data_IF_837692479690
#
_entry.id   IF_837692479690
#
_cell.length_a   1.000
_cell.length_b   1.000
_cell.length_c   1.000
_cell.angle_alpha   90.00
_cell.angle_beta   90.00
_cell.angle_gamma   90.00
#
_symmetry.space_group_name_H-M   'P 1'
#
loop_
_entity.id
_entity.type
_entity.pdbx_description
1 polymer ?
#
# COMPACT_ATOMS: atom_id res chain seq x y z
N UNK A 1 3.82 -19.47 8.44
CA UNK A 1 4.80 -20.40 7.69
C UNK A 1 3.71 -20.91 6.30
N UNK A 2 4.84 -21.16 5.81
CA UNK A 2 3.87 -22.07 4.71
C UNK A 2 2.88 -23.70 5.11
N UNK A 3 1.33 -23.02 4.09
CA UNK A 3 1.18 -22.96 3.13
C UNK A 3 0.42 -21.52 3.94
N UNK A 4 0.85 -20.93 4.83
CA UNK A 4 -0.05 -20.16 5.75
C UNK A 4 0.22 -18.59 5.44
N UNK A 5 0.01 -18.01 4.98
CA UNK A 5 0.34 -16.44 4.35
C UNK A 5 -0.87 -15.24 4.22
N UNK A 6 -0.82 -14.08 4.57
CA UNK A 6 -1.77 -13.39 4.69
C UNK A 6 -2.08 -12.84 3.13
N UNK A 7 -0.68 -12.68 2.91
CA UNK A 7 -0.14 -11.79 1.57
C UNK A 7 -0.82 -12.93 0.12
N UNK A 8 -0.43 -14.28 0.56
CA UNK A 8 -0.80 -15.17 -0.25
C UNK A 8 -2.95 -15.63 -0.70
N UNK A 9 -3.36 -15.42 0.37
CA UNK A 9 -4.31 -15.13 0.83
C UNK A 9 -5.48 -13.64 -0.24
N UNK A 10 -4.25 -12.31 0.43
CA UNK A 10 -5.12 -11.66 -0.77
C UNK A 10 -4.51 -11.49 -2.12
N UNK A 11 -3.32 -12.24 -2.27
CA UNK A 11 -3.19 -12.32 -3.74
C UNK A 11 -3.88 -13.32 -4.71
N UNK A 12 -4.45 -14.10 -4.08
CA UNK A 12 -5.52 -15.40 -4.62
C UNK A 12 -6.76 -14.69 -4.35
N UNK A 13 -7.29 -13.88 -3.55
CA UNK A 13 -8.30 -12.69 -3.80
C UNK A 13 -8.18 -11.77 -5.42
N UNK A 14 -7.10 -11.48 -5.24
CA UNK A 14 -6.57 -10.52 -6.62
C UNK A 14 -6.92 -11.65 -8.12
N UNK A 15 -6.39 -12.62 -7.89
CA UNK A 15 -6.63 -13.55 -8.98
C UNK A 15 -8.07 -13.42 -9.17
N UNK A 16 -8.85 -13.78 -7.97
CA UNK A 16 -10.58 -14.28 -8.05
C UNK A 16 -11.13 -13.46 -8.66
N UNK A 17 -10.83 -11.81 -8.85
CA UNK A 17 -11.39 -10.76 -9.25
C UNK A 17 -11.14 -10.90 -10.54
N UNK A 18 -9.88 -11.62 -11.18
CA UNK A 18 -9.16 -11.44 -12.71
C UNK A 18 -8.12 -10.61 -12.51
N UNK A 19 -7.51 -9.75 -11.32
CA UNK A 19 -6.45 -9.50 -11.69
C UNK A 19 -5.26 -10.29 -11.42
N UNK A 20 -3.81 -9.60 -11.75
CA UNK A 20 -2.94 -10.20 -11.74
C UNK A 20 -2.24 -10.21 -10.42
N UNK A 21 -2.86 -11.74 -9.89
CA UNK A 21 -1.31 -11.63 -8.78
C UNK A 21 0.23 -11.66 -8.17
N UNK A 22 0.57 -10.83 -7.19
CA UNK A 22 1.76 -10.70 -6.87
C UNK A 22 2.19 -8.92 -7.71
N UNK A 23 0.97 -8.65 -8.24
CA UNK A 23 1.27 -7.44 -9.02
C UNK A 23 0.52 -6.14 -8.79
N UNK A 24 -1.02 -6.52 -8.78
CA UNK A 24 -2.14 -5.94 -8.72
C UNK A 24 -3.18 -5.86 -7.42
N UNK A 25 -2.46 -6.35 -6.67
CA UNK A 25 -2.98 -6.44 -4.90
C UNK A 25 -3.58 -4.42 -4.56
N UNK A 26 -2.85 -4.28 -4.95
CA UNK A 26 -3.03 -2.44 -4.96
C UNK A 26 -4.39 -2.23 -5.70
N UNK A 27 -4.89 -2.72 -6.54
CA UNK A 27 -5.48 -2.34 -7.11
C UNK A 27 -7.33 -3.15 -6.26
N UNK A 28 -6.81 -4.52 -6.63
CA UNK A 28 -7.59 -4.92 -5.13
C UNK A 28 -7.90 -3.88 -3.91
N UNK A 29 -7.02 -3.66 -3.14
CA UNK A 29 -6.94 -2.59 -2.20
C UNK A 29 -8.25 -1.41 -2.41
N UNK A 30 -8.15 -0.94 -4.04
CA UNK A 30 -8.85 0.17 -4.26
C UNK A 30 -10.18 -0.18 -4.25
N UNK A 31 -10.53 -1.15 -4.82
CA UNK A 31 -11.80 -1.92 -5.05
C UNK A 31 -12.89 -1.75 -3.79
N UNK A 32 -12.00 -2.74 -2.85
CA UNK A 32 -12.47 -2.71 -1.14
C UNK A 32 -13.60 -1.54 -1.00
N UNK A 33 -12.65 -0.20 -1.13
CA UNK A 33 -13.30 1.01 -0.70
C UNK A 33 -14.70 1.68 -1.20
N UNK A 34 -15.71 0.00 -2.76
CA UNK A 34 -16.84 0.57 -3.11
C UNK A 34 -17.71 -0.55 -3.13
N UNK A 35 -17.09 -1.93 -2.11
CA UNK A 35 -17.27 -3.15 -2.09
C UNK A 35 -18.28 -2.85 -0.81
N UNK A 36 -18.95 -4.61 -0.50
CA UNK A 36 -19.54 -4.24 0.83
C UNK A 36 -18.94 -5.88 1.85
N UNK A 37 -18.37 -5.75 2.59
CA UNK A 37 -17.52 -7.17 2.96
C UNK A 37 -18.84 -8.12 3.48
N UNK A 38 -18.37 -9.28 3.27
CA UNK A 38 -19.11 -10.31 3.64
C UNK A 38 -18.37 -11.13 4.37
N UNK A 39 -18.71 -11.05 5.89
CA UNK A 39 -17.82 -11.63 6.95
C UNK A 39 -17.66 -13.04 6.82
N UNK A 40 -18.96 -13.72 6.45
CA UNK A 40 -18.67 -15.36 6.03
C UNK A 40 -17.42 -15.46 4.90
N UNK A 41 -16.86 -14.87 4.32
CA UNK A 41 -15.40 -15.12 3.59
C UNK A 41 -14.26 -15.40 4.46
N UNK A 42 -14.41 -14.40 5.86
CA UNK A 42 -13.00 -14.99 6.70
C UNK A 42 -13.53 -16.18 7.20
N UNK A 43 -14.77 -16.30 7.82
CA UNK A 43 -14.82 -17.74 8.30
C UNK A 43 -14.88 -19.08 7.31
N UNK A 44 -14.94 -19.12 5.49
CA UNK A 44 -14.29 -19.89 4.72
C UNK A 44 -13.36 -20.18 4.27
N UNK A 45 -12.24 -19.25 4.34
CA UNK A 45 -10.83 -19.33 4.49
C UNK A 45 -9.89 -19.24 5.53
N UNK A 46 -10.51 -18.82 6.54
CA UNK A 46 -9.53 -18.94 7.62
C UNK A 46 -10.04 -20.16 8.64
N UNK A 47 -9.17 -20.51 9.13
CA UNK A 47 -9.25 -21.78 9.96
C UNK A 47 -8.84 -21.22 11.81
N UNK A 48 -7.61 -20.67 11.61
CA UNK A 48 -7.27 -20.11 12.80
C UNK A 48 -6.47 -18.80 12.78
N UNK A 49 -7.12 -17.35 13.65
CA UNK A 49 -7.30 -16.48 13.37
C UNK A 49 -5.69 -15.92 14.10
N UNK A 50 -5.48 -16.88 15.28
CA UNK A 50 -4.52 -16.34 16.43
C UNK A 50 -3.24 -17.60 16.01
N UNK A 51 -2.79 -18.48 15.21
CA UNK A 51 -2.13 -18.55 14.18
C UNK A 51 -1.67 -18.55 13.08
N UNK A 52 -2.55 -17.62 12.56
CA UNK A 52 -2.75 -17.79 11.11
C UNK A 52 -2.24 -18.77 10.37
N UNK A 53 -3.58 -19.52 10.01
CA UNK A 53 -4.11 -20.80 9.47
C UNK A 53 -4.98 -20.42 8.46
N UNK A 54 -4.95 -20.70 7.14
CA UNK A 54 -6.17 -20.97 6.08
C UNK A 54 -6.05 -22.14 6.06
N UNK A 55 -7.69 -22.74 5.54
CA UNK A 55 -8.10 -24.04 5.16
C UNK A 55 -7.46 -24.64 4.23
N UNK A 56 -6.97 -23.95 3.28
CA UNK A 56 -6.88 -24.57 1.38
C UNK A 56 -5.20 -24.09 1.44
N UNK A 57 -4.62 -24.62 0.71
CA UNK A 57 -3.40 -23.98 0.07
C UNK A 57 -3.63 -22.84 -1.06
N UNK A 58 -3.51 -21.71 -0.42
CA UNK A 58 -3.80 -20.55 -1.74
C UNK A 58 -2.63 -20.32 -2.38
N UNK A 59 -1.67 -20.96 -2.45
CA UNK A 59 -0.49 -20.52 -3.51
C UNK A 59 -1.08 -20.84 -5.13
N UNK A 60 -1.70 -21.55 -4.98
CA UNK A 60 -2.01 -22.01 -6.60
C UNK A 60 -3.64 -21.34 -6.85
N UNK A 61 -4.23 -19.97 -6.01
CA UNK A 61 -5.12 -19.10 -5.72
C UNK A 61 -6.40 -20.43 -5.58
N UNK A 62 -7.75 -19.34 -5.91
CA UNK A 62 -9.10 -19.87 -5.60
C UNK A 62 -10.14 -19.45 -6.37
N UNK A 63 -9.42 -19.76 -7.69
CA UNK A 63 -10.57 -19.25 -8.72
C UNK A 63 -11.84 -20.53 -9.02
N UNK A 64 -11.64 -21.48 -8.02
CA UNK A 64 -12.81 -22.52 -8.25
C UNK A 64 -13.72 -22.41 -6.90
N UNK A 65 -13.56 -20.71 -6.48
CA UNK A 65 -14.24 -21.28 -5.32
C UNK A 65 -15.18 -19.91 -5.52
N UNK A 66 -16.80 -21.19 -5.21
CA UNK A 66 -18.36 -20.74 -6.01
C UNK A 66 -18.80 -19.73 -4.54
N UNK A 67 -18.95 -18.40 -5.44
CA UNK A 67 -19.85 -17.25 -4.64
C UNK A 67 -20.75 -16.58 -5.73
N UNK A 68 -21.59 -16.06 -4.93
CA UNK A 68 -22.27 -14.82 -5.86
C UNK A 68 -22.06 -13.40 -5.58
N UNK A 69 -21.02 -13.13 -4.65
CA UNK A 69 -20.59 -11.60 -4.55
C UNK A 69 -19.85 -11.12 -5.70
N UNK A 70 -20.15 -9.70 -5.57
CA UNK A 70 -19.48 -9.05 -6.65
C UNK A 70 -18.04 -9.09 -6.66
N UNK A 71 -17.10 -8.86 -7.78
CA UNK A 71 -15.71 -8.39 -7.31
C UNK A 71 -15.86 -7.41 -6.19
N UNK A 72 -16.07 -6.28 -6.19
CA UNK A 72 -16.09 -5.41 -5.13
C UNK A 72 -16.07 -5.83 -3.89
N UNK A 73 -17.53 -6.79 -3.68
CA UNK A 73 -17.49 -7.31 -2.70
C UNK A 73 -16.81 -8.01 -2.00
N UNK A 74 -16.06 -9.36 -3.07
CA UNK A 74 -14.87 -10.21 -2.94
C UNK A 74 -13.72 -9.36 -2.53
N UNK A 75 -13.39 -7.80 -2.83
CA UNK A 75 -12.29 -7.28 -2.56
C UNK A 75 -12.44 -6.77 -1.04
N UNK A 76 -13.60 -6.17 -1.08
CA UNK A 76 -14.09 -5.58 0.37
C UNK A 76 -13.90 -6.90 1.49
N UNK A 77 -14.25 -8.39 1.68
CA UNK A 77 -14.17 -9.40 2.22
C UNK A 77 -13.00 -9.38 2.23
N UNK A 78 -12.07 -9.40 1.31
CA UNK A 78 -10.42 -9.50 1.52
C UNK A 78 -9.98 -8.57 2.32
N UNK A 79 -10.01 -7.76 2.18
CA UNK A 79 -9.61 -6.08 2.58
C UNK A 79 -10.27 -6.67 4.17
N UNK A 80 -11.33 -6.88 4.82
CA UNK A 80 -11.60 -7.28 5.85
C UNK A 80 -11.14 -8.40 6.52
N UNK A 81 -10.87 -9.32 5.89
CA UNK A 81 -10.22 -10.41 6.36
C UNK A 81 -8.78 -9.81 6.07
N UNK A 82 -7.81 -9.54 5.91
CA UNK A 82 -6.29 -9.25 5.97
C UNK A 82 -6.59 -8.27 7.45
N UNK A 83 -7.26 -7.00 7.25
CA UNK A 83 -7.27 -5.74 8.50
C UNK A 83 -7.90 -7.19 9.99
N UNK A 84 -8.65 -8.45 10.05
CA UNK A 84 -8.88 -9.16 11.49
C UNK A 84 -7.09 -9.79 11.56
N UNK A 85 -6.31 -10.33 10.48
CA UNK A 85 -5.58 -11.41 10.64
C UNK A 85 -4.25 -10.38 11.30
N UNK A 86 -4.11 -9.10 10.61
CA UNK A 86 -3.35 -8.09 11.09
C UNK A 86 -3.66 -7.42 12.51
N UNK A 87 -4.77 -7.58 13.07
CA UNK A 87 -4.86 -7.58 14.46
C UNK A 87 -4.74 -8.22 15.08
N UNK A 88 -4.68 -9.72 15.00
CA UNK A 88 -4.29 -10.93 15.56
C UNK A 88 -2.79 -10.88 15.40
N UNK A 89 -2.38 -10.38 14.95
CA UNK A 89 -0.54 -10.41 14.74
C UNK A 89 0.23 -9.60 15.53
N UNK A 90 -0.84 -8.02 15.22
CA UNK A 90 -0.17 -7.15 16.68
C UNK A 90 -0.62 -7.14 17.65
N UNK A 91 -1.85 -8.17 18.04
CA UNK A 91 -1.83 -8.59 19.75
C UNK A 91 -1.09 -9.39 20.13
N UNK A 92 -0.70 -9.80 18.99
CA UNK A 92 0.57 -11.26 19.23
C UNK A 92 2.02 -10.48 19.90
N UNK A 93 2.02 -9.85 18.61
CA UNK A 93 3.34 -9.16 19.17
C UNK A 93 3.36 -8.07 20.17
N UNK A 94 2.80 -7.54 20.60
CA UNK A 94 2.77 -6.59 21.52
C UNK A 94 2.49 -7.89 22.73
N UNK A 95 2.60 -9.00 22.71
CA UNK A 95 2.32 -9.75 24.41
C UNK A 95 3.90 -10.13 24.08
N UNK A 96 4.16 -10.27 23.08
CA UNK A 96 5.17 -11.21 22.86
C UNK A 96 6.95 -9.46 23.25
N UNK A 97 6.35 -8.74 23.03
CA UNK A 97 7.34 -7.39 23.21
C UNK A 97 7.17 -6.15 23.94
N UNK A 98 7.88 -5.46 24.75
CA UNK A 98 7.56 -4.36 25.48
C UNK A 98 7.94 -2.71 24.77
N UNK A 99 8.28 -2.66 23.27
CA UNK A 99 8.85 -1.48 22.56
C UNK A 99 7.43 -1.11 22.16
N UNK A 100 7.16 -0.12 21.95
CA UNK A 100 6.44 0.70 21.67
C UNK A 100 6.48 1.26 20.23
N UNK A 101 8.06 1.00 19.44
CA UNK A 101 8.33 1.36 18.35
C UNK A 101 7.97 -0.20 17.33
N UNK A 102 7.43 -0.36 16.44
CA UNK A 102 7.55 -1.67 15.25
C UNK A 102 8.12 -0.62 14.52
N UNK A 103 9.03 -1.35 13.55
CA UNK A 103 9.12 -1.67 12.36
C UNK A 103 8.30 -2.82 11.83
N UNK A 104 8.12 -2.29 10.01
CA UNK A 104 7.12 -3.11 9.42
C UNK A 104 7.13 -3.66 8.12
N UNK A 105 7.67 -4.73 7.72
CA UNK A 105 7.64 -5.12 6.43
C UNK A 105 7.16 -5.97 6.10
N UNK A 106 7.44 -6.17 4.81
CA UNK A 106 6.77 -7.75 3.95
C UNK A 106 6.02 -7.10 3.05
N UNK A 107 5.27 -7.67 2.06
CA UNK A 107 4.44 -7.16 0.85
C UNK A 107 3.57 -7.10 1.27
N UNK A 108 2.12 -7.56 2.64
CA UNK A 108 1.46 -6.73 3.03
C UNK A 108 1.22 -5.31 4.00
N UNK A 109 2.68 -5.03 3.82
CA UNK A 109 2.67 -3.15 4.30
C UNK A 109 2.77 -2.47 3.41
N UNK A 110 2.77 -2.81 2.28
CA UNK A 110 2.30 -1.94 0.90
C UNK A 110 0.98 -1.44 1.26
N UNK A 111 -0.27 -2.23 2.43
CA UNK A 111 -1.32 -2.04 1.99
C UNK A 111 -1.60 -1.00 3.53
N UNK A 112 -2.11 0.44 2.83
CA UNK A 112 -2.17 1.22 3.28
C UNK A 112 -3.47 1.06 4.09
N UNK A 113 -4.60 0.77 3.95
CA UNK A 113 -6.04 0.79 4.56
C UNK A 113 -5.52 -0.25 5.79
N UNK A 114 -5.26 -1.37 5.80
CA UNK A 114 -4.48 -1.87 7.19
C UNK A 114 -3.84 -1.38 8.01
N UNK A 115 -2.69 -0.88 7.36
CA UNK A 115 -1.69 0.22 7.81
C UNK A 115 -2.17 1.06 9.01
N UNK A 116 -3.27 1.76 8.33
CA UNK A 116 -3.80 2.58 9.44
C UNK A 116 -4.32 2.35 10.99
N UNK A 117 -4.72 0.63 11.05
CA UNK A 117 -5.10 0.64 12.06
C UNK A 117 -4.07 0.26 12.85
N UNK A 118 -1.95 0.40 12.75
CA UNK A 118 -1.09 -0.15 13.38
C UNK A 118 -1.03 1.29 14.51
N UNK A 119 -1.23 2.39 14.25
CA UNK A 119 -1.12 3.37 15.20
C UNK A 119 -2.13 2.99 16.94
N UNK A 120 -3.15 1.83 16.97
CA UNK A 120 -3.70 1.63 17.83
C UNK A 120 -2.81 0.52 18.88
N UNK A 121 -2.06 0.34 18.08
CA UNK A 121 -1.05 -0.85 18.96
C UNK A 121 0.33 0.26 19.27
N UNK A 122 1.03 0.56 18.62
CA UNK A 122 2.11 1.25 18.54
C UNK A 122 2.41 3.08 18.36
N UNK A 123 3.11 3.47 18.94
CA UNK A 123 2.93 4.55 18.89
C UNK A 123 4.26 5.75 17.90
N UNK A 124 5.10 4.88 17.74
CA UNK A 124 6.36 4.57 16.59
C UNK A 124 6.24 3.51 15.57
N UNK A 125 5.96 3.81 14.62
CA UNK A 125 5.79 3.28 13.33
C UNK A 125 6.63 3.44 12.52
N UNK A 126 7.32 2.37 11.78
CA UNK A 126 8.47 2.92 10.68
C UNK A 126 8.31 1.53 9.42
N UNK A 127 7.65 2.06 8.50
CA UNK A 127 7.58 1.06 7.03
C UNK A 127 8.51 1.88 6.26
N UNK A 128 9.13 0.72 5.91
CA UNK A 128 10.50 0.76 4.85
C UNK A 128 9.40 1.66 3.21
N UNK A 129 9.88 2.02 2.87
CA UNK A 129 9.70 2.13 1.46
C UNK A 129 9.96 1.51 0.30
N UNK A 130 10.35 0.72 0.30
CA UNK A 130 10.04 -0.82 -0.16
C UNK A 130 10.07 -1.82 0.60
N UNK A 131 8.72 -2.11 1.35
CA UNK A 131 8.56 -3.30 2.13
C UNK A 131 8.85 -4.39 1.60
N UNK A 132 8.10 -4.53 0.28
CA UNK A 132 8.60 -6.08 -0.34
C UNK A 132 9.74 -6.41 -0.54
N UNK A 133 9.17 -7.84 -1.09
CA UNK A 133 10.82 -8.34 -2.10
C UNK A 133 11.42 -8.03 -2.85
N UNK A 134 11.65 -6.45 -3.18
CA UNK A 134 12.36 -5.93 -4.09
C UNK A 134 13.32 -5.00 -2.85
N UNK A 135 12.60 -4.86 -1.80
CA UNK A 135 13.13 -4.38 -1.09
C UNK A 135 14.57 -4.74 0.14
N UNK A 136 14.77 -6.13 -0.48
CA UNK A 136 15.57 -7.23 0.14
C UNK A 136 16.95 -6.84 -0.28
N UNK A 137 16.93 -6.17 -1.59
CA UNK A 137 18.03 -5.42 -2.02
C UNK A 137 19.09 -4.52 -0.85
N UNK A 138 18.22 -3.80 -0.48
CA UNK A 138 18.85 -3.46 0.59
C UNK A 138 19.35 -3.95 1.70
N UNK A 139 18.58 -4.83 2.16
CA UNK A 139 18.64 -5.56 3.21
C UNK A 139 20.09 -6.36 2.57
N UNK A 140 20.09 -6.99 2.06
CA UNK A 140 21.40 -7.74 1.31
C UNK A 140 22.28 -6.64 1.24
N UNK A 141 22.85 -5.39 0.64
CA UNK A 141 23.71 -4.64 0.85
C UNK A 141 24.07 -4.26 2.34
N UNK A 142 23.23 -3.89 3.28
CA UNK A 142 23.34 -3.39 4.54
C UNK A 142 23.86 -4.82 5.37
N UNK A 143 23.29 -5.72 5.01
CA UNK A 143 24.33 -7.05 5.75
C UNK A 143 26.02 -7.57 5.18
N UNK A 144 25.82 -7.34 3.71
CA UNK A 144 27.55 -6.95 3.69
C UNK A 144 28.25 -6.13 4.02
N UNK A 145 27.83 -4.75 3.75
CA UNK A 145 28.14 -3.68 4.47
C UNK A 145 29.12 -4.24 6.10
N UNK A 146 28.27 -4.67 6.85
CA UNK A 146 28.28 -5.06 8.17
C UNK A 146 28.16 -3.96 9.06
N UNK A 147 27.77 -2.51 8.87
CA UNK A 147 27.68 -1.33 9.68
C UNK A 147 26.24 -0.94 10.01
N UNK A 148 26.38 0.18 11.03
CA UNK A 148 25.07 0.24 11.15
C UNK A 148 24.92 1.53 9.83
N UNK A 149 23.84 1.68 8.85
CA UNK A 149 23.21 2.35 7.74
C UNK A 149 22.72 3.74 8.37
N UNK A 150 23.45 5.05 7.84
CA UNK A 150 22.34 6.13 8.06
C UNK A 150 21.39 6.31 7.15
N UNK A 151 20.27 5.59 7.60
CA UNK A 151 19.02 6.43 6.75
C UNK A 151 18.56 7.71 6.75
N UNK A 152 18.39 8.59 5.54
CA UNK A 152 18.12 9.60 5.69
C UNK A 152 16.64 9.81 4.83
N UNK A 153 16.84 9.27 3.64
CA UNK A 153 15.61 9.57 2.50
C UNK A 153 15.37 8.29 1.50
N UNK A 154 14.08 8.24 1.14
CA UNK A 154 14.06 7.15 -0.18
C UNK A 154 14.67 7.74 -1.63
N UNK A 155 15.10 8.84 -1.38
CA UNK A 155 15.57 9.02 -2.83
C UNK A 155 17.10 8.68 -3.16
N UNK A 156 16.91 7.25 -3.53
CA UNK A 156 18.19 6.33 -4.11
C UNK A 156 18.60 6.28 -5.18
N UNK A 157 17.77 6.38 -6.36
CA UNK A 157 17.74 5.46 -8.09
C UNK A 157 18.67 7.01 -8.32
N UNK A 158 18.67 6.80 -9.68
CA UNK A 158 19.34 7.75 -10.53
C UNK A 158 18.62 9.41 -10.57
N UNK A 159 20.01 9.84 -10.50
CA UNK A 159 19.64 11.23 -10.48
C UNK A 159 19.65 12.01 -11.98
N UNK A 160 18.60 13.13 -11.53
CA UNK A 160 18.37 14.21 -12.56
C UNK A 160 19.05 15.34 -12.04
N UNK A 161 20.33 16.31 -12.15
CA UNK A 161 20.72 17.11 -11.80
C UNK A 161 20.23 18.29 -12.28
N UNK A 162 20.16 19.38 -11.06
CA UNK A 162 19.20 21.11 -11.37
C UNK A 162 18.49 21.02 -9.75
N UNK A 163 17.63 22.10 -9.91
CA UNK A 163 17.39 22.09 -8.38
C UNK A 163 15.76 21.92 -8.80
N UNK A 164 14.80 21.36 -8.04
CA UNK A 164 13.28 21.00 -8.40
C UNK A 164 12.67 22.45 -8.67
N UNK A 165 11.99 21.79 -9.99
CA UNK A 165 11.49 23.34 -10.53
C UNK A 165 10.15 23.76 -10.37
N UNK A 166 10.22 24.45 -9.15
CA UNK A 166 8.89 24.61 -8.09
C UNK A 166 8.17 25.53 -9.14
N UNK A 167 8.18 26.94 -9.34
CA UNK A 167 8.04 27.61 -10.05
C UNK A 167 6.91 27.17 -11.61
N UNK A 168 8.33 26.48 -12.26
CA UNK A 168 7.34 25.71 -13.33
C UNK A 168 6.62 24.73 -13.33
N UNK A 169 6.27 23.75 -12.26
CA UNK A 169 5.38 23.06 -11.58
C UNK A 169 3.86 23.67 -11.71
N UNK A 170 4.27 24.55 -10.50
CA UNK A 170 3.28 25.82 -10.16
C UNK A 170 2.74 26.55 -11.27
N UNK A 171 3.04 27.11 -12.65
CA UNK A 171 2.63 27.44 -13.66
C UNK A 171 1.69 26.67 -14.36
N UNK A 172 2.47 25.61 -14.51
CA UNK A 172 1.76 24.26 -15.11
C UNK A 172 0.35 23.91 -14.63
N UNK A 173 0.70 23.61 -13.69
CA UNK A 173 -0.58 23.02 -13.16
C UNK A 173 -1.74 24.54 -13.10
N UNK A 174 -1.17 25.22 -12.97
CA UNK A 174 -2.19 26.87 -12.86
C UNK A 174 -2.96 26.95 -14.45
N UNK A 175 -1.95 26.51 -15.22
CA UNK A 175 -2.50 26.60 -16.84
C UNK A 175 -2.96 25.08 -17.16
N UNK A 176 -2.31 24.17 -16.95
CA UNK A 176 -3.26 22.57 -17.74
C UNK A 176 -3.35 21.63 -16.40
N UNK A 177 -3.33 21.86 -15.29
CA UNK A 177 -4.29 21.27 -14.22
C UNK A 177 -3.15 20.18 -13.86
N UNK A 178 -2.29 19.78 -15.14
CA UNK A 178 -2.01 18.01 -14.82
C UNK A 178 -0.61 18.23 -15.71
N UNK A 179 0.76 18.13 -14.49
CA UNK A 179 1.78 18.16 -14.99
C UNK A 179 3.14 16.94 -14.50
N UNK A 180 4.13 16.06 -15.37
CA UNK A 180 4.93 14.99 -15.10
C UNK A 180 5.95 15.87 -14.56
N UNK A 181 6.61 15.17 -13.17
CA UNK A 181 7.85 16.00 -13.03
C UNK A 181 8.91 14.78 -12.77
N UNK A 182 10.10 15.33 -13.83
CA UNK A 182 11.15 14.24 -13.08
C UNK A 182 12.58 15.06 -12.45
N UNK A 183 12.54 15.02 -11.48
CA UNK A 183 13.95 15.77 -11.14
C UNK A 183 14.28 15.39 -9.52
N UNK A 184 16.06 15.64 -9.47
CA UNK A 184 16.74 14.88 -8.43
C UNK A 184 17.00 13.41 -8.56
N UNK A 185 16.76 12.60 -7.53
CA UNK A 185 17.08 11.02 -7.87
C UNK A 185 16.05 10.19 -7.43
N UNK A 186 15.43 9.39 -8.18
CA UNK A 186 14.60 8.60 -8.06
C UNK A 186 14.41 7.66 -6.52
N UNK A 187 12.51 7.89 -6.88
CA UNK A 187 12.39 7.03 -5.37
C UNK A 187 12.72 5.16 -5.69
N UNK A 188 13.22 4.91 -4.55
CA UNK A 188 13.05 3.77 -4.01
C UNK A 188 11.93 3.13 -3.41
N UNK A 189 10.90 2.15 -4.05
CA UNK A 189 9.78 1.85 -3.80
C UNK A 189 8.87 2.24 -4.71
N UNK A 190 7.93 1.46 -4.64
CA UNK A 190 6.81 1.76 -5.77
C UNK A 190 5.66 2.57 -5.41
N UNK A 191 6.31 3.84 -4.43
CA UNK A 191 5.16 5.00 -4.35
C UNK A 191 5.91 6.13 -4.87
N UNK A 192 5.25 7.18 -5.74
CA UNK A 192 5.64 7.77 -6.35
C UNK A 192 5.62 9.36 -5.16
N UNK A 193 7.01 10.05 -4.83
CA UNK A 193 7.32 10.60 -3.59
C UNK A 193 7.52 12.35 -4.33
N UNK A 194 7.32 12.68 -5.46
CA UNK A 194 7.46 14.14 -5.90
C UNK A 194 8.56 14.06 -7.49
N UNK A 195 9.82 13.17 -6.89
CA UNK A 195 10.96 13.05 -7.97
C UNK A 195 10.57 12.13 -9.39
N UNK A 196 9.64 11.65 -9.55
CA UNK A 196 9.23 11.07 -10.95
C UNK A 196 7.82 10.51 -10.51
N UNK A 197 7.08 11.91 -10.82
CA UNK A 197 5.62 11.98 -10.48
C UNK A 197 4.83 12.50 -11.23
N UNK A 198 3.56 12.50 -11.82
CA UNK A 198 2.37 12.74 -11.74
C UNK A 198 1.59 13.65 -11.21
N UNK A 199 1.41 15.10 -11.47
CA UNK A 199 0.87 15.86 -10.00
C UNK A 199 0.36 16.50 -10.93
N UNK A 200 -1.19 16.76 -9.89
CA UNK A 200 -2.53 17.51 -10.46
C UNK A 200 -3.26 18.64 -9.86
N UNK A 201 -3.82 19.56 -10.16
CA UNK A 201 -4.51 20.60 -9.16
C UNK A 201 -5.66 19.80 -9.06
N UNK A 202 -6.10 19.36 -7.64
CA UNK A 202 -6.99 18.59 -7.05
C UNK A 202 -8.21 19.66 -7.11
N UNK A 203 -8.13 20.64 -7.89
CA UNK A 203 -9.45 21.65 -8.10
C UNK A 203 -10.13 20.88 -9.34
N UNK A 204 -11.59 20.48 -9.04
CA UNK A 204 -12.63 20.21 -10.42
C UNK A 204 -12.63 18.77 -10.47
N UNK A 205 -13.83 18.48 -10.36
CA UNK A 205 -14.36 16.96 -10.37
C UNK A 205 -13.92 16.06 -11.86
N UNK A 206 -13.77 16.25 -12.74
CA UNK A 206 -13.02 15.79 -13.98
C UNK A 206 -11.81 15.35 -13.52
N UNK A 207 -10.79 16.20 -12.81
CA UNK A 207 -9.46 15.86 -12.52
C UNK A 207 -8.70 14.34 -12.18
N UNK A 208 -9.72 13.35 -11.18
CA UNK A 208 -8.98 12.31 -11.03
C UNK A 208 -9.50 11.44 -12.39
N UNK A 209 -10.50 11.72 -13.08
CA UNK A 209 -10.75 10.76 -14.28
C UNK A 209 -9.73 10.93 -15.45
N UNK A 210 -9.40 12.28 -15.78
CA UNK A 210 -8.30 12.85 -16.87
C UNK A 210 -6.93 12.23 -16.07
N UNK A 211 -6.54 12.27 -14.82
CA UNK A 211 -5.63 11.61 -14.23
C UNK A 211 -5.52 10.02 -14.96
N UNK A 212 -6.51 9.17 -14.47
CA UNK A 212 -6.48 8.22 -14.71
C UNK A 212 -6.80 7.55 -16.07
N UNK A 213 -7.26 8.53 -16.64
CA UNK A 213 -7.16 8.09 -18.09
C UNK A 213 -5.99 8.59 -18.99
N UNK A 214 -5.01 9.44 -18.44
CA UNK A 214 -3.68 9.81 -18.73
C UNK A 214 -3.14 8.35 -18.63
N UNK A 215 -2.84 7.79 -17.42
CA UNK A 215 -2.70 6.44 -16.73
C UNK A 215 -3.07 5.50 -17.26
N UNK A 216 -4.30 5.35 -18.10
CA UNK A 216 -4.64 3.89 -18.99
C UNK A 216 -4.99 2.83 -17.95
N UNK A 217 -5.71 3.94 -16.87
CA UNK A 217 -6.54 2.65 -15.53
C UNK A 217 -7.07 3.25 -15.30
N UNK A 218 -7.97 1.95 -14.65
CA UNK A 218 -9.55 1.81 -13.97
C UNK A 218 -9.53 3.46 -13.04
N UNK A 219 -10.88 4.23 -13.42
CA UNK A 219 -11.52 5.39 -13.12
C UNK A 219 -11.66 5.32 -11.51
N UNK A 220 -12.00 4.49 -10.61
CA UNK A 220 -12.04 4.37 -9.10
C UNK A 220 -10.70 4.41 -8.73
N UNK A 221 -9.63 4.24 -9.17
CA UNK A 221 -8.14 4.48 -8.47
C UNK A 221 -7.96 5.41 -8.10
N UNK A 222 -8.11 5.63 -6.60
CA UNK A 222 -7.00 7.14 -5.99
C UNK A 222 -6.40 7.83 -6.32
N UNK A 223 -6.36 8.76 -6.18
CA UNK A 223 -4.39 9.32 -5.74
C UNK A 223 -4.10 9.79 -4.32
N UNK A 224 -3.54 10.19 -3.83
CA UNK A 224 -2.80 10.82 -2.97
C UNK A 224 -2.28 11.57 -3.04
N UNK A 225 -2.85 12.32 -1.89
CA UNK A 225 -2.61 14.17 -1.93
C UNK A 225 -1.64 14.20 -0.87
N UNK A 226 -1.19 15.82 -1.93
CA UNK A 226 0.54 16.25 -1.27
C UNK A 226 -0.11 17.78 -0.59
N UNK A 227 0.41 17.87 0.71
CA UNK A 227 -0.17 19.09 1.13
C UNK A 227 1.19 19.59 2.13
N UNK A 228 1.21 20.69 2.15
CA UNK A 228 2.17 20.90 3.54
C UNK A 228 1.92 20.77 4.66
N UNK A 229 2.96 20.72 5.44
CA UNK A 229 2.50 19.92 6.58
C UNK A 229 2.06 20.37 7.67
N UNK A 230 2.32 21.97 7.70
CA UNK A 230 1.40 23.09 8.35
C UNK A 230 0.04 23.17 8.82
N UNK A 231 -0.27 22.48 7.34
CA UNK A 231 -1.96 22.48 6.72
C UNK A 231 -2.32 21.33 7.16
N UNK A 232 -1.63 20.01 6.93
CA UNK A 232 -2.28 18.49 6.91
C UNK A 232 -3.41 18.72 8.07
N UNK A 233 -3.21 18.80 9.08
CA UNK A 233 -4.14 18.73 10.32
C UNK A 233 -5.88 19.12 10.05
N UNK A 234 -5.32 20.66 9.00
CA UNK A 234 -6.99 21.30 8.76
C UNK A 234 -7.75 20.44 7.68
N UNK A 235 -7.12 19.87 7.20
CA UNK A 235 -7.76 18.82 5.77
C UNK A 235 -7.55 17.08 6.09
N UNK A 236 -7.17 16.48 6.83
CA UNK A 236 -6.76 15.00 6.92
C UNK A 236 -6.57 15.02 8.96
N UNK A 237 -7.79 13.77 8.58
CA UNK A 237 -7.64 13.22 10.30
C UNK A 237 -6.30 12.66 10.23
N UNK A 238 -5.21 13.07 10.73
CA UNK A 238 -4.03 12.03 10.96
C UNK A 238 -3.93 11.79 12.13
N UNK A 239 -3.41 10.39 12.30
CA UNK A 239 -2.73 10.07 13.67
C UNK A 239 -1.41 11.40 14.31
N UNK A 240 -1.78 11.81 15.05
CA UNK A 240 -0.33 12.21 15.94
C UNK A 240 0.79 11.73 16.05
#
# INVERSE_FOLDING_TARGET
GYPHSMGLFYSAMTQRVGLKPNEDEYILMGMAAYGVPDYKVFDEFVLDREQIRFKNNLHTGCLDWATDLSDFNIAASAQYTLEVLLHSVMTRAKKLGSSNNLVYMGGVALNCSANEHLGAYYDNIWIMPNPGDAGSSLGAAALTYGKQVNWQHPFLGTNIPGDYPVNQILDELMDNKIVGVASGRAEFGPRALGNRSLLADPRGLEIKDKVNEIKRRQKFRPFAPVILEEYAKDYFDMPT
#
